data_IF_246882884180
#
_entry.id   IF_246882884180
#
_cell.length_a   1.000
_cell.length_b   1.000
_cell.length_c   1.000
_cell.angle_alpha   90.00
_cell.angle_beta   90.00
_cell.angle_gamma   90.00
#
_symmetry.space_group_name_H-M   'P 1'
#
loop_
_entity.id
_entity.type
_entity.pdbx_description
1 polymer ?
#
# COMPACT_ATOMS: atom_id res chain seq x y z
N UNK A 1 -0.62 -12.41 13.94
CA UNK A 1 -0.11 -11.42 14.50
C UNK A 1 -1.26 -10.27 14.84
N UNK A 2 -0.20 -9.31 15.87
CA UNK A 2 -1.52 -8.87 16.95
C UNK A 2 -2.42 -7.67 16.28
N UNK A 3 -3.34 -7.15 17.01
CA UNK A 3 -4.33 -5.98 16.32
C UNK A 3 -3.13 -4.71 16.25
N UNK A 4 -2.08 -4.88 17.39
CA UNK A 4 -0.91 -3.66 17.35
C UNK A 4 -0.34 -3.33 15.73
N UNK A 5 -0.04 -4.77 15.68
CA UNK A 5 0.78 -5.13 14.21
C UNK A 5 0.05 -4.50 13.33
N UNK A 6 -1.10 -5.24 12.63
CA UNK A 6 -1.83 -4.69 12.32
C UNK A 6 -2.24 -3.32 11.75
N UNK A 7 -2.23 -2.23 12.71
CA UNK A 7 -2.35 -1.30 12.84
C UNK A 7 -1.39 -0.38 12.83
N UNK A 8 -0.06 -1.06 12.70
CA UNK A 8 0.88 -0.26 12.36
C UNK A 8 1.29 -0.36 10.60
N UNK A 9 0.88 -1.41 10.35
CA UNK A 9 0.90 -1.99 9.15
C UNK A 9 -0.16 -0.60 8.51
N UNK A 10 -1.37 -0.83 9.02
CA UNK A 10 -2.02 -0.09 8.29
C UNK A 10 -1.58 1.78 8.04
N UNK A 11 -1.20 2.15 9.35
CA UNK A 11 -0.75 3.49 9.21
C UNK A 11 0.47 3.76 8.55
N UNK A 12 1.30 2.73 8.19
CA UNK A 12 2.20 2.96 7.24
C UNK A 12 1.84 2.52 6.07
N UNK A 13 0.75 1.95 5.73
CA UNK A 13 -0.01 2.26 3.89
C UNK A 13 -0.16 3.35 3.70
N UNK A 14 -1.07 3.90 4.77
CA UNK A 14 -1.47 5.17 4.63
C UNK A 14 -0.74 6.31 4.42
N UNK A 15 0.17 6.39 5.10
CA UNK A 15 1.55 7.54 5.07
C UNK A 15 2.05 7.68 3.34
N UNK A 16 2.09 6.17 3.43
CA UNK A 16 3.35 6.02 1.80
C UNK A 16 2.47 6.31 0.85
N UNK A 17 0.84 6.00 0.78
CA UNK A 17 -0.22 6.22 -0.22
C UNK A 17 0.27 7.92 -0.42
N UNK A 18 -0.04 8.54 0.31
CA UNK A 18 -0.64 10.11 1.17
C UNK A 18 0.94 10.32 0.10
N UNK A 19 2.07 10.17 0.72
CA UNK A 19 3.43 10.90 0.31
C UNK A 19 3.44 10.77 -1.10
N UNK A 20 3.36 9.41 -1.39
CA UNK A 20 3.43 9.27 -2.86
C UNK A 20 2.79 10.29 -3.49
N UNK A 21 1.23 10.00 -3.65
CA UNK A 21 0.04 10.83 -3.94
C UNK A 21 0.69 12.52 -4.10
N UNK A 22 0.71 13.59 -3.20
CA UNK A 22 1.44 14.59 -2.82
C UNK A 22 2.76 14.73 -3.70
N UNK A 23 4.02 14.21 -3.53
CA UNK A 23 4.98 14.00 -4.43
C UNK A 23 5.25 14.27 -5.75
N UNK A 24 4.10 13.12 -6.15
CA UNK A 24 3.81 13.14 -7.79
C UNK A 24 2.48 13.76 -8.14
N UNK A 25 1.86 14.41 -7.28
CA UNK A 25 0.86 15.40 -7.39
C UNK A 25 -0.31 14.32 -8.31
N UNK A 26 -0.26 13.30 -8.09
CA UNK A 26 -1.40 12.07 -8.69
C UNK A 26 -1.24 11.81 -10.33
N UNK A 27 0.26 12.22 -10.66
CA UNK A 27 0.25 12.55 -12.47
C UNK A 27 0.67 10.99 -13.07
N UNK A 28 1.11 11.10 -14.23
CA UNK A 28 2.08 9.79 -15.01
C UNK A 28 2.83 9.37 -13.99
N UNK A 29 2.09 7.97 -13.85
CA UNK A 29 3.41 6.79 -13.05
C UNK A 29 3.58 6.66 -11.45
N UNK A 30 2.17 7.81 -10.90
CA UNK A 30 2.09 7.84 -9.35
C UNK A 30 1.44 6.38 -8.95
N UNK A 31 0.55 5.72 -10.17
CA UNK A 31 0.25 4.62 -9.43
C UNK A 31 1.62 3.39 -9.47
N UNK A 32 2.02 3.40 -10.61
CA UNK A 32 2.70 2.45 -10.63
C UNK A 32 4.73 2.56 -9.02
N UNK A 33 5.17 4.22 -9.26
CA UNK A 33 5.56 4.37 -8.15
C UNK A 33 5.01 4.10 -6.80
N UNK A 34 3.54 4.17 -6.51
CA UNK A 34 2.96 4.01 -5.28
C UNK A 34 3.45 2.44 -4.94
N UNK A 35 3.01 1.36 -5.87
CA UNK A 35 3.29 0.57 -6.20
C UNK A 35 4.98 -0.34 -5.41
N UNK A 36 5.54 0.47 -6.42
CA UNK A 36 6.98 0.28 -6.17
C UNK A 36 7.56 0.44 -4.91
N UNK A 37 6.85 1.55 -3.81
CA UNK A 37 7.38 2.20 -2.60
C UNK A 37 6.77 1.00 -1.55
N UNK A 38 5.56 0.46 -1.87
CA UNK A 38 4.71 -0.51 -1.48
C UNK A 38 5.69 -1.95 -1.09
N UNK A 39 6.08 -2.08 -2.05
CA UNK A 39 6.52 -3.27 -2.37
C UNK A 39 7.87 -3.00 -1.73
N UNK A 40 8.73 -1.89 -1.89
CA UNK A 40 9.96 -1.96 -0.89
C UNK A 40 10.26 -1.71 0.45
N UNK A 41 8.88 -1.25 0.92
CA UNK A 41 8.35 -1.21 2.79
C UNK A 41 8.17 -2.76 3.27
N UNK A 42 7.48 -3.71 2.29
CA UNK A 42 7.37 -5.05 2.61
C UNK A 42 8.82 -5.73 2.58
N UNK A 43 9.61 -5.42 1.78
CA UNK A 43 10.88 -6.33 1.23
C UNK A 43 12.09 -5.67 2.86
N UNK A 44 11.48 -4.41 2.28
CA UNK A 44 12.51 -3.78 3.77
C UNK A 44 12.12 -4.16 5.21
N UNK A 45 11.21 -4.96 5.31
CA UNK A 45 10.55 -5.13 6.94
C UNK A 45 10.75 -7.13 6.41
N UNK A 46 11.55 -7.43 5.47
CA UNK A 46 11.53 -9.11 5.41
C UNK A 46 10.79 -9.73 4.69
N UNK A 47 9.67 -8.83 4.02
CA UNK A 47 8.51 -9.95 3.46
C UNK A 47 9.47 -10.46 2.11
N UNK A 48 8.91 -11.59 1.70
CA UNK A 48 9.36 -11.86 0.50
C UNK A 48 8.90 -11.42 -0.71
N UNK A 49 9.72 -11.37 -1.96
CA UNK A 49 9.33 -10.70 -3.05
C UNK A 49 8.17 -11.10 -3.63
N UNK A 50 7.70 -12.36 -3.88
CA UNK A 50 6.15 -12.97 -4.25
C UNK A 50 5.43 -12.69 -3.65
N UNK A 51 5.75 -12.91 -2.24
CA UNK A 51 4.43 -12.14 -0.89
C UNK A 51 4.40 -10.81 -1.34
N UNK A 52 5.54 -9.74 -1.44
CA UNK A 52 5.13 -8.30 -1.46
C UNK A 52 4.55 -8.18 -3.16
N UNK A 53 4.98 -8.60 -4.23
CA UNK A 53 4.02 -8.58 -5.16
C UNK A 53 2.42 -9.05 -5.26
N UNK A 54 2.22 -10.12 -4.38
CA UNK A 54 0.99 -10.35 -3.99
C UNK A 54 0.08 -9.24 -3.39
N UNK A 55 0.46 -9.09 -2.06
CA UNK A 55 -0.30 -7.97 -1.25
C UNK A 55 -0.07 -6.79 -1.73
N UNK A 56 0.53 -6.27 -2.42
CA UNK A 56 0.74 -5.01 -2.93
C UNK A 56 -0.30 -5.16 -4.11
N UNK A 57 -0.59 -6.13 -4.87
CA UNK A 57 -1.66 -6.20 -6.09
C UNK A 57 -3.10 -6.41 -5.53
N UNK A 58 -3.47 -7.26 -4.25
CA UNK A 58 -4.21 -7.10 -3.46
C UNK A 58 -4.95 -5.85 -3.46
N UNK A 59 -3.71 -5.49 -2.71
CA UNK A 59 -4.55 -4.15 -1.60
C UNK A 59 -4.73 -3.08 -2.72
N UNK A 60 -3.93 -2.27 -3.39
CA UNK A 60 -3.83 -1.24 -4.88
C UNK A 60 -4.63 -1.83 -5.78
N UNK A 61 -4.62 -2.72 -6.33
CA UNK A 61 -5.07 -3.60 -7.91
C UNK A 61 -6.65 -2.71 -8.38
N UNK A 62 -6.83 -1.91 -8.98
CA UNK A 62 -7.52 -1.71 -9.69
C UNK A 62 -8.15 -0.22 -8.74
N UNK A 63 -7.90 -0.13 -7.15
CA UNK A 63 -8.86 1.24 -6.42
C UNK A 63 -8.24 2.32 -6.75
N UNK A 64 -6.94 2.63 -7.36
CA UNK A 64 -6.87 3.76 -7.72
C UNK A 64 -7.07 4.48 -9.14
N UNK A 65 -7.63 5.45 -9.08
CA UNK A 65 -7.94 6.25 -10.38
C UNK A 65 -6.93 6.91 -11.21
N UNK A 66 -7.04 6.83 -12.67
CA UNK A 66 -5.90 7.15 -12.97
C UNK A 66 -5.97 8.62 -13.02
N UNK A 67 -4.52 9.57 -13.22
CA UNK A 67 -4.33 10.47 -12.45
C UNK A 67 -5.15 11.46 -11.95
N UNK A 68 -5.22 10.77 -10.56
CA UNK A 68 -6.32 11.71 -10.04
C UNK A 68 -5.48 11.21 -8.18
N UNK A 69 -5.59 12.17 -7.42
CA UNK A 69 -5.59 11.88 -6.13
C UNK A 69 -5.87 10.67 -5.60
N UNK A 70 -6.02 10.11 -4.88
CA UNK A 70 -7.25 8.67 -3.70
C UNK A 70 -7.54 9.60 -2.96
N UNK A 71 -9.22 9.77 -2.56
CA UNK A 71 -9.71 9.83 -1.77
C UNK A 71 -9.26 9.41 -0.34
N UNK A 72 -9.85 9.74 0.87
CA UNK A 72 -9.45 9.40 1.72
C UNK A 72 -10.08 7.64 2.23
N UNK A 73 -11.20 7.82 1.29
CA UNK A 73 -11.81 5.88 2.10
C UNK A 73 -11.29 5.41 0.92
N UNK A 74 -10.47 5.76 -0.41
CA UNK A 74 -9.99 4.86 -1.02
C UNK A 74 -8.39 4.25 -0.09
N UNK A 75 -8.06 5.37 0.36
CA UNK A 75 -6.65 5.16 1.11
C UNK A 75 -6.70 4.38 2.67
N UNK A 76 -7.99 4.08 3.16
CA UNK A 76 -8.86 3.34 3.82
C UNK A 76 -8.76 1.56 3.56
N UNK A 77 -9.38 1.70 2.57
CA UNK A 77 -9.96 0.67 2.36
C UNK A 77 -8.51 -0.48 1.69
N UNK A 78 -7.64 0.13 0.97
CA UNK A 78 -6.36 -0.04 0.64
C UNK A 78 -5.40 -0.23 2.04
N UNK A 79 -5.02 0.77 2.90
CA UNK A 79 -3.84 0.11 4.28
C UNK A 79 -5.03 -0.63 5.08
N UNK A 80 -6.37 -0.62 4.98
CA UNK A 80 -7.10 -2.34 5.66
C UNK A 80 -6.80 -3.20 4.70
N UNK A 81 -6.69 -3.50 3.66
CA UNK A 81 -6.29 -4.52 2.98
C UNK A 81 -5.11 -5.22 2.69
N UNK A 82 -3.84 -3.93 3.05
CA UNK A 82 -2.23 -3.93 3.09
C UNK A 82 -2.17 -4.84 4.56
N UNK A 83 -2.87 -4.17 5.13
CA UNK A 83 -2.52 -5.20 6.64
C UNK A 83 -2.87 -6.13 6.73
N UNK A 84 -4.22 -6.92 6.52
CA UNK A 84 -4.87 -8.07 6.34
C UNK A 84 -3.35 -9.10 5.51
N UNK A 85 -3.52 -8.61 4.48
CA UNK A 85 -2.24 -9.28 3.52
C UNK A 85 -1.34 -9.61 4.31
N UNK A 86 -1.17 -8.69 4.70
CA UNK A 86 0.55 -9.21 6.18
C UNK A 86 0.31 -10.26 6.94
N UNK A 87 -0.77 -9.76 7.51
CA UNK A 87 -1.38 -10.66 8.62
C UNK A 87 -1.28 -12.17 8.17
N UNK A 88 -1.50 -12.55 6.89
CA UNK A 88 -2.17 -13.55 6.54
C UNK A 88 -1.00 -14.55 5.80
N UNK A 89 0.36 -14.03 6.47
CA UNK A 89 1.30 -14.64 5.56
C UNK A 89 1.90 -15.63 6.09
N UNK A 90 1.98 -15.79 7.90
CA UNK A 90 1.93 -16.72 8.36
C UNK A 90 3.35 -17.82 8.07
#
# INVERSE_FOLDING_TARGET
MSSADLWHWERACTRLVTVVADRTQAESGWYGHCMQVLRWFLAYNGIDEGQTEEIVKNAVGGRFGSWIAPDVSVVDAVSSRFARGVGGIR
#
